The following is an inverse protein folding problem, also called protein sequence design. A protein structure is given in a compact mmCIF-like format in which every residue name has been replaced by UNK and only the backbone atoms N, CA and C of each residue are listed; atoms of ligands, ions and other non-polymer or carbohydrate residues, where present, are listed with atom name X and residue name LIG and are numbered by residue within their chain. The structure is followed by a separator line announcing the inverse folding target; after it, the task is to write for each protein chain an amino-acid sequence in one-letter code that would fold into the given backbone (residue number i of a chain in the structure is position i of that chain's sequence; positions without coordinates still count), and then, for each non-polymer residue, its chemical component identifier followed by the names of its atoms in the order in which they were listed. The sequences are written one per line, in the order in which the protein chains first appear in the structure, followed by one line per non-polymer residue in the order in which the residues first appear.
data_IF_626080878247
#
_entry.id   IF_626080878247
#
_cell.length_a   1.000
_cell.length_b   1.000
_cell.length_c   1.000
_cell.angle_alpha   90.00
_cell.angle_beta   90.00
_cell.angle_gamma   90.00
#
_symmetry.space_group_name_H-M   'P 1'
#
loop_
_entity.id
_entity.type
_entity.pdbx_description
1 polymer ?
#
# COMPACT_ATOMS: atom_id res chain seq x y z
N UNK A 1 16.08 -2.90 11.68
CA UNK A 1 16.84 -3.78 10.28
C UNK A 1 15.24 -3.30 9.52
N UNK A 2 16.28 -2.88 8.04
CA UNK A 2 15.41 -2.93 7.24
C UNK A 2 15.07 -3.88 6.10
N UNK A 3 13.10 -4.22 6.48
CA UNK A 3 13.06 -4.90 5.62
C UNK A 3 12.82 -4.84 3.87
N UNK A 4 12.47 -3.71 3.49
CA UNK A 4 12.53 -3.55 2.04
C UNK A 4 13.34 -1.80 1.86
N UNK A 5 14.59 -2.49 0.89
CA UNK A 5 15.27 -0.98 0.62
C UNK A 5 15.29 -0.69 -0.54
N UNK A 6 15.45 0.49 -0.79
CA UNK A 6 15.79 0.80 -2.87
C UNK A 6 17.29 1.27 -2.68
N UNK A 7 18.23 0.83 -3.76
CA UNK A 7 19.02 1.61 -3.60
C UNK A 7 19.58 1.81 -5.50
N UNK A 8 20.10 3.09 -5.27
CA UNK A 8 19.93 3.44 -6.48
C UNK A 8 19.12 3.33 -7.55
N UNK A 9 17.64 3.17 -7.24
CA UNK A 9 16.68 3.35 -8.00
C UNK A 9 16.48 4.68 -9.33
N UNK A 10 16.45 4.50 -10.40
CA UNK A 10 15.97 4.73 -11.64
C UNK A 10 14.65 4.26 -12.39
N UNK A 11 13.93 5.24 -12.47
CA UNK A 11 13.10 4.70 -13.49
C UNK A 11 12.53 5.56 -14.56
N UNK A 12 12.47 4.93 -15.89
CA UNK A 12 12.10 5.84 -16.99
C UNK A 12 10.93 5.63 -17.64
N UNK A 13 10.11 5.74 -17.54
CA UNK A 13 8.94 6.15 -19.09
C UNK A 13 9.68 6.09 -20.43
N UNK A 14 9.38 5.12 -21.01
CA UNK A 14 10.11 5.06 -22.75
C UNK A 14 8.36 4.97 -22.98
N UNK A 15 7.87 6.53 -24.04
CA UNK A 15 6.84 5.91 -24.95
C UNK A 15 7.63 6.50 -26.21
N UNK A 16 6.72 6.17 -27.64
CA UNK A 16 6.97 6.30 -28.59
C UNK A 16 7.63 7.79 -28.90
N UNK A 17 6.81 8.62 -28.52
CA UNK A 17 6.98 10.40 -28.55
C UNK A 17 8.18 10.98 -27.31
N UNK A 18 8.26 10.40 -25.79
CA UNK A 18 8.42 11.02 -24.89
C UNK A 18 9.32 9.85 -23.92
N UNK A 19 10.30 10.64 -23.60
CA UNK A 19 11.38 9.95 -22.17
C UNK A 19 10.79 11.02 -21.27
N UNK A 20 10.39 10.21 -20.32
CA UNK A 20 10.55 10.56 -18.68
C UNK A 20 11.07 9.89 -17.59
N UNK A 21 12.18 10.96 -16.77
CA UNK A 21 12.53 10.06 -16.14
C UNK A 21 11.67 10.31 -14.71
N UNK A 22 11.39 9.35 -14.26
CA UNK A 22 10.06 9.27 -12.88
C UNK A 22 11.45 9.23 -11.61
N UNK A 23 12.13 8.51 -12.11
CA UNK A 23 13.39 8.42 -10.36
C UNK A 23 14.72 8.51 -11.11
N UNK A 24 15.26 9.05 -10.23
CA UNK A 24 17.06 9.47 -10.67
C UNK A 24 17.63 8.67 -9.40
N UNK A 25 18.03 7.87 -9.12
CA UNK A 25 18.90 7.63 -8.19
C UNK A 25 18.32 7.76 -6.99
N UNK A 26 17.39 7.04 -6.62
CA UNK A 26 16.20 7.39 -5.28
C UNK A 26 17.42 6.07 -4.63
N UNK A 27 17.50 6.40 -3.21
CA UNK A 27 18.01 5.53 -2.29
C UNK A 27 17.03 5.51 -1.02
N UNK A 28 16.63 4.83 -0.38
CA UNK A 28 15.67 4.62 0.85
C UNK A 28 15.81 3.33 1.43
N UNK A 29 15.37 3.39 3.21
CA UNK A 29 15.03 1.89 3.48
C UNK A 29 13.82 2.03 4.22
N UNK A 30 12.98 0.94 4.45
CA UNK A 30 11.78 0.87 5.10
C UNK A 30 12.02 -0.39 6.53
N UNK A 31 11.26 -0.25 7.77
CA UNK A 31 11.64 -0.92 8.35
C UNK A 31 10.21 -1.23 8.85
N UNK A 32 10.55 -2.81 9.29
CA UNK A 32 9.18 -3.14 9.98
C UNK A 32 9.29 -2.75 11.59
N UNK A 33 7.55 -2.45 11.96
CA UNK A 33 7.08 -1.39 13.00
C UNK A 33 7.23 -0.28 12.59
N UNK A 34 7.59 0.37 11.79
CA UNK A 34 7.70 1.61 11.30
C UNK A 34 6.10 2.10 10.18
N UNK A 35 5.45 3.41 10.24
CA UNK A 35 5.10 4.00 9.52
C UNK A 35 6.08 5.32 9.08
N UNK A 36 6.67 4.92 7.33
CA UNK A 36 6.77 6.17 6.83
C UNK A 36 5.99 6.61 5.74
N UNK A 37 6.17 7.71 6.01
CA UNK A 37 5.01 8.55 4.62
C UNK A 37 6.25 9.05 3.79
N UNK A 38 5.97 9.16 2.64
CA UNK A 38 6.56 9.79 1.48
C UNK A 38 5.81 11.10 0.74
N UNK A 39 6.28 11.80 0.97
CA UNK A 39 5.88 13.47 0.58
C UNK A 39 6.26 13.74 -1.00
N UNK A 40 5.38 14.75 -1.22
CA UNK A 40 6.23 15.64 -2.70
C UNK A 40 5.19 16.22 -3.59
N UNK A 41 5.55 16.97 -4.76
CA UNK A 41 4.37 17.42 -5.30
C UNK A 41 4.02 16.43 -6.58
N UNK A 42 2.96 16.77 -6.93
CA UNK A 42 2.27 16.15 -8.18
C UNK A 42 3.26 15.79 -9.42
N UNK A 43 3.27 15.01 -9.55
CA UNK A 43 4.73 14.18 -10.78
C UNK A 43 6.06 13.94 -10.61
N UNK A 44 6.25 14.06 -8.48
CA UNK A 44 7.64 13.89 -7.95
C UNK A 44 8.05 12.76 -8.32
N UNK A 45 7.33 11.39 -8.69
CA UNK A 45 8.07 10.03 -8.39
C UNK A 45 7.17 9.47 -7.57
N UNK A 46 6.46 9.66 -6.42
CA UNK A 46 5.78 8.84 -4.90
C UNK A 46 5.19 7.38 -5.87
N UNK A 47 4.10 7.96 -6.39
CA UNK A 47 3.32 6.46 -7.03
C UNK A 47 4.49 5.56 -8.10
N UNK A 48 5.32 6.21 -8.61
CA UNK A 48 6.03 5.26 -9.03
C UNK A 48 7.03 4.60 -8.46
N UNK A 49 7.90 5.43 -7.24
CA UNK A 49 7.93 4.65 -6.04
C UNK A 49 7.67 3.32 -5.44
N UNK A 50 6.35 3.91 -5.47
CA UNK A 50 5.40 2.92 -4.20
C UNK A 50 5.17 1.84 -5.58
N UNK A 51 5.53 1.61 -6.72
CA UNK A 51 4.85 0.51 -7.86
C UNK A 51 5.73 0.01 -8.23
N UNK A 52 7.17 0.54 -8.00
CA UNK A 52 8.55 -0.44 -7.74
C UNK A 52 8.43 -1.18 -6.47
N UNK A 53 8.27 -0.25 -4.80
CA UNK A 53 8.37 -0.89 -3.57
C UNK A 53 7.51 -1.95 -3.89
N UNK A 54 6.36 -2.15 -4.64
CA UNK A 54 5.40 -2.94 -4.62
C UNK A 54 5.82 -4.54 -5.32
N UNK A 55 6.40 -4.45 -6.43
CA UNK A 55 6.91 -5.38 -7.16
C UNK A 55 6.18 -5.45 -8.35
N UNK A 56 5.13 -4.20 -8.80
CA UNK A 56 4.50 -3.97 -9.68
C UNK A 56 5.20 -4.08 -10.79
N UNK A 57 6.69 -3.37 -10.77
CA UNK A 57 7.35 -3.19 -12.08
C UNK A 57 8.56 -3.76 -11.68
N UNK A 58 9.77 -3.10 -12.47
CA UNK A 58 11.41 -3.34 -12.08
C UNK A 58 11.91 -2.08 -12.38
N UNK A 59 12.79 -1.75 -11.55
CA UNK A 59 13.56 -0.39 -11.83
C UNK A 59 14.88 -0.75 -12.99
N UNK A 60 14.59 0.62 -13.58
CA UNK A 60 15.29 0.62 -15.18
C UNK A 60 17.07 0.67 -14.98
N UNK A 61 17.42 1.36 -13.67
CA UNK A 61 18.92 1.23 -12.66
C UNK A 61 18.70 0.66 -11.71
N UNK A 62 19.40 0.35 -10.76
CA UNK A 62 19.38 -0.12 -9.33
C UNK A 62 18.83 -1.00 -9.00
N UNK A 63 18.55 -1.46 -7.44
CA UNK A 63 17.52 -2.60 -7.08
C UNK A 63 16.72 -2.30 -5.99
N UNK A 64 15.63 -2.87 -6.11
CA UNK A 64 14.93 -3.12 -4.80
C UNK A 64 14.68 -4.40 -4.46
N UNK A 65 15.16 -4.29 -2.87
CA UNK A 65 15.29 -5.38 -2.21
C UNK A 65 14.27 -5.26 -1.22
N UNK A 66 14.34 -7.17 -0.24
CA UNK A 66 13.28 -7.49 0.01
C UNK A 66 13.89 -8.73 1.02
N UNK A 67 14.07 -8.29 2.35
CA UNK A 67 15.16 -8.94 3.18
C UNK A 67 16.41 -9.12 2.75
N UNK A 68 17.13 -8.21 1.61
CA UNK A 68 18.36 -8.41 1.43
C UNK A 68 18.44 -9.08 -0.20
N UNK A 69 17.51 -9.57 -0.23
CA UNK A 69 17.33 -10.49 -1.46
C UNK A 69 16.61 -9.23 -2.81
N UNK A 70 17.22 -9.21 -3.90
CA UNK A 70 16.42 -8.58 -5.34
C UNK A 70 15.32 -8.36 -5.21
N UNK A 71 14.44 -8.01 -5.61
CA UNK A 71 12.69 -8.51 -5.73
C UNK A 71 13.07 -8.86 -7.70
N UNK A 72 13.52 -8.53 -8.30
CA UNK A 72 14.06 -8.85 -9.31
C UNK A 72 14.41 -10.22 -9.71
N UNK A 73 15.01 -10.75 -9.21
CA UNK A 73 15.46 -12.16 -8.84
C UNK A 73 14.42 -13.01 -8.31
N UNK A 74 12.94 -12.40 -7.50
CA UNK A 74 12.28 -13.27 -7.06
C UNK A 74 10.91 -13.94 -7.88
N UNK A 75 10.35 -15.00 -7.74
CA UNK A 75 9.30 -15.14 -8.60
C UNK A 75 8.08 -13.62 -7.77
N UNK A 76 7.88 -13.34 -8.80
CA UNK A 76 7.57 -11.17 -8.41
C UNK A 76 5.59 -11.56 -7.97
N UNK A 77 4.89 -12.22 -8.64
CA UNK A 77 3.92 -12.78 -8.48
C UNK A 77 3.40 -13.44 -7.21
N UNK A 78 4.20 -14.47 -6.86
CA UNK A 78 4.03 -14.98 -5.90
C UNK A 78 4.80 -14.40 -4.35
N UNK A 79 5.79 -13.68 -4.66
CA UNK A 79 6.48 -12.81 -3.21
C UNK A 79 5.05 -11.95 -2.97
N UNK A 80 4.56 -11.12 -4.44
CA UNK A 80 3.48 -9.48 -4.03
C UNK A 80 1.92 -10.82 -3.24
N UNK A 81 1.78 -11.66 -3.69
CA UNK A 81 0.54 -12.52 -3.14
C UNK A 81 0.99 -12.37 -1.66
N UNK A 82 1.86 -12.76 -1.29
CA UNK A 82 2.67 -12.98 0.13
C UNK A 82 3.25 -12.31 1.12
N UNK A 83 3.91 -11.19 0.80
CA UNK A 83 4.40 -9.85 1.36
C UNK A 83 3.76 -8.84 1.09
N UNK A 84 2.81 -8.50 0.15
CA UNK A 84 2.85 -7.08 -0.29
C UNK A 84 1.23 -6.63 -0.38
N UNK A 85 0.45 -5.86 0.43
CA UNK A 85 -0.55 -5.19 0.04
C UNK A 85 -0.44 -3.63 -0.28
N UNK A 86 -1.82 -3.54 -1.43
CA UNK A 86 -1.23 -2.00 -1.95
C UNK A 86 -2.87 -1.55 -1.40
N UNK A 87 -2.94 -0.55 -0.78
CA UNK A 87 -3.87 0.37 -0.50
C UNK A 87 -3.76 1.54 -1.44
N UNK A 88 -5.03 1.33 -2.30
CA UNK A 88 -5.05 2.76 -3.82
C UNK A 88 -6.48 3.69 -3.21
N UNK A 89 -6.23 4.87 -3.54
CA UNK A 89 -6.59 6.03 -3.70
C UNK A 89 -7.94 6.00 -3.84
N UNK A 90 -8.50 4.85 -5.00
CA UNK A 90 -9.23 4.53 -5.85
C UNK A 90 -9.66 3.50 -5.45
N UNK A 91 -9.58 2.76 -3.95
CA UNK A 91 -10.07 1.66 -3.29
C UNK A 91 -9.22 0.51 -4.60
N UNK A 92 -9.69 0.04 -5.75
CA UNK A 92 -9.66 -0.69 -6.38
C UNK A 92 -10.18 -1.94 -6.22
N UNK A 93 -11.50 -1.96 -5.74
CA UNK A 93 -12.15 -3.20 -5.22
C UNK A 93 -13.09 -3.53 -7.00
N UNK A 94 -13.10 -5.31 -6.67
CA UNK A 94 -14.13 -5.92 -7.59
C UNK A 94 -15.51 -5.64 -7.73
N UNK A 95 -15.72 -4.36 -8.43
CA UNK A 95 -16.97 -3.95 -9.09
C UNK A 95 -18.23 -5.18 -8.63
N UNK A 96 -18.09 -6.10 -8.96
CA UNK A 96 -19.24 -7.45 -9.17
C UNK A 96 -19.03 -8.85 -7.34
N UNK A 97 -17.99 -8.50 -7.01
CA UNK A 97 -17.77 -9.33 -5.48
C UNK A 97 -18.42 -8.13 -4.69
N UNK A 98 -19.00 -8.88 -3.81
CA UNK A 98 -19.32 -8.06 -2.34
C UNK A 98 -18.33 -7.67 -1.31
N UNK A 99 -18.59 -6.95 -0.57
CA UNK A 99 -17.60 -6.43 0.92
C UNK A 99 -16.49 -7.33 1.16
N UNK A 100 -17.19 -8.31 1.75
CA UNK A 100 -17.17 -9.83 1.91
C UNK A 100 -15.80 -10.46 0.94
N UNK A 101 -16.56 -10.99 -0.10
CA UNK A 101 -15.38 -11.34 -0.99
C UNK A 101 -14.09 -10.58 -1.73
N UNK A 102 -14.67 -9.29 -1.85
CA UNK A 102 -13.42 -8.58 -2.04
C UNK A 102 -12.21 -8.61 -0.75
N UNK A 103 -12.52 -8.29 0.77
CA UNK A 103 -11.92 -8.94 1.51
C UNK A 103 -11.17 -10.30 1.78
N UNK A 104 -12.06 -11.24 1.20
CA UNK A 104 -11.75 -12.74 1.04
C UNK A 104 -10.45 -12.73 0.04
N UNK A 105 -10.48 -12.59 -1.07
CA UNK A 105 -9.92 -12.23 -2.52
C UNK A 105 -8.35 -12.88 -2.22
N UNK A 106 -7.31 -11.86 -1.53
CA UNK A 106 -6.03 -12.68 -1.99
C UNK A 106 -5.88 -13.82 -0.46
N UNK A 107 -6.97 -14.14 0.30
CA UNK A 107 -6.61 -15.69 0.61
C UNK A 107 -7.29 -16.86 -0.14
N UNK A 108 -8.34 -16.38 -0.78
CA UNK A 108 -8.61 -16.97 -2.25
C UNK A 108 -7.33 -17.64 -3.16
N UNK A 109 -6.45 -16.36 -3.41
CA UNK A 109 -5.32 -16.88 -3.94
C UNK A 109 -4.45 -17.49 -3.81
N UNK A 110 -4.10 -17.36 -2.34
CA UNK A 110 -3.42 -17.89 -1.11
C UNK A 110 -3.82 -19.50 -1.57
N UNK A 111 -4.85 -19.57 -2.15
CA UNK A 111 -5.59 -21.61 -1.43
C UNK A 111 -6.04 -22.00 -0.45
N UNK A 112 -6.31 -20.96 0.36
CA UNK A 112 -7.25 -20.98 1.85
C UNK A 112 -8.31 -21.52 1.15
N UNK A 113 -9.02 -22.64 2.15
CA UNK A 113 -10.44 -22.85 1.96
C UNK A 113 -11.69 -21.81 2.06
N UNK A 114 -12.56 -21.68 1.59
CA UNK A 114 -13.82 -20.99 1.34
C UNK A 114 -14.28 -19.98 2.74
N UNK A 115 -14.78 -21.13 3.71
CA UNK A 115 -14.89 -21.09 5.01
C UNK A 115 -14.00 -20.15 5.85
N UNK A 116 -12.47 -20.85 5.91
CA UNK A 116 -11.58 -20.05 6.86
C UNK A 116 -11.16 -18.74 6.27
N UNK A 117 -11.36 -18.47 4.72
CA UNK A 117 -10.86 -17.33 4.09
C UNK A 117 -12.28 -15.91 3.99
N UNK A 118 -13.19 -16.83 4.20
CA UNK A 118 -14.68 -15.90 4.53
C UNK A 118 -14.60 -15.66 6.17
N UNK A 119 -14.38 -16.42 7.02
CA UNK A 119 -13.98 -16.19 8.57
C UNK A 119 -12.95 -14.98 8.80
N UNK A 120 -11.95 -15.18 8.48
CA UNK A 120 -10.88 -14.22 8.32
C UNK A 120 -11.53 -12.89 7.88
N UNK A 121 -12.04 -13.03 6.70
CA UNK A 121 -12.33 -11.13 6.14
C UNK A 121 -13.20 -10.74 6.93
N UNK A 122 -14.23 -11.88 7.38
CA UNK A 122 -15.30 -11.10 8.13
C UNK A 122 -14.55 -10.55 9.32
N UNK A 123 -13.41 -11.12 10.15
CA UNK A 123 -12.95 -10.50 11.28
C UNK A 123 -12.19 -9.38 11.23
N UNK A 124 -11.82 -8.82 9.68
CA UNK A 124 -11.08 -7.97 9.35
C UNK A 124 -12.42 -6.76 8.62
N UNK A 125 -13.05 -7.16 8.00
CA UNK A 125 -13.94 -5.90 7.75
C UNK A 125 -14.46 -5.42 8.92
N UNK A 126 -14.94 -6.50 10.11
CA UNK A 126 -15.42 -5.59 11.75
C UNK A 126 -14.52 -5.05 12.27
N UNK A 127 -13.06 -5.52 12.41
CA UNK A 127 -11.90 -4.47 12.59
C UNK A 127 -12.01 -3.03 11.91
N UNK A 128 -12.15 -3.01 10.63
CA UNK A 128 -12.24 -1.72 10.21
C UNK A 128 -13.48 -0.88 10.22
N UNK A 129 -14.34 -1.19 11.39
CA UNK A 129 -15.68 -0.68 11.31
C UNK A 129 -17.12 -0.97 10.20
N UNK A 130 -16.52 -1.94 9.56
CA UNK A 130 -18.16 -2.46 8.32
C UNK A 130 -18.80 -3.36 9.36
N UNK A 131 -20.15 -3.25 9.13
CA UNK A 131 -20.81 -3.75 9.83
C UNK A 131 -21.28 -5.33 9.29
N UNK A 132 -21.88 -6.36 9.91
CA UNK A 132 -22.42 -7.56 9.43
C UNK A 132 -23.36 -7.24 8.58
N UNK A 133 -24.22 -6.59 8.39
CA UNK A 133 -25.33 -6.03 7.48
C UNK A 133 -24.77 -5.57 5.92
N UNK A 134 -23.41 -5.00 5.96
CA UNK A 134 -23.03 -4.59 4.72
C UNK A 134 -21.86 -5.74 4.09
N UNK A 135 -21.64 -6.92 4.65
CA UNK A 135 -20.74 -7.65 4.12
C UNK A 135 -21.28 -8.41 2.72
N UNK A 136 -22.74 -8.54 2.31
CA UNK A 136 -23.08 -8.63 1.01
C UNK A 136 -23.54 -7.74 0.20
N UNK A 137 -22.99 -6.28 0.74
CA UNK A 137 -22.92 -5.41 -0.52
C UNK A 137 -21.87 -4.85 -1.11
N UNK A 138 -22.43 -5.06 -2.70
CA UNK A 138 -21.24 -4.66 -3.40
C UNK A 138 -20.71 -3.73 -3.40
N UNK A 139 -19.49 -2.96 -3.76
CA UNK A 139 -18.90 -1.74 -4.26
C UNK A 139 -19.80 -0.33 -4.17
N UNK A 140 -20.84 -0.67 -5.27
CA UNK A 140 -21.55 0.38 -5.43
C UNK A 140 -23.08 0.58 -4.53
N UNK A 141 -22.93 -0.22 -3.86
CA UNK A 141 -23.55 -0.14 -2.42
C UNK A 141 -23.31 0.35 -1.11
N UNK A 142 -22.03 0.94 -1.45
CA UNK A 142 -21.27 1.86 -0.09
C UNK A 142 -20.65 2.89 -0.36
N UNK A 143 -20.69 3.66 0.58
CA UNK A 143 -19.77 5.29 0.97
C UNK A 143 -18.25 5.09 0.08
N UNK A 144 -17.81 6.60 0.01
CA UNK A 144 -16.23 6.16 -0.78
C UNK A 144 -15.53 5.70 0.83
N UNK A 145 -16.13 6.02 1.94
CA UNK A 145 -15.29 5.64 3.40
C UNK A 145 -15.63 3.97 4.00
N UNK A 146 -16.27 3.49 3.37
CA UNK A 146 -16.96 1.86 3.40
C UNK A 146 -15.86 1.93 2.37
N UNK A 147 -16.07 2.07 1.21
CA UNK A 147 -15.36 1.26 0.08
C UNK A 147 -13.75 1.31 0.49
N UNK A 148 -12.99 2.07 0.87
CA UNK A 148 -11.91 2.50 1.49
C UNK A 148 -11.47 1.55 2.55
N UNK A 149 -12.56 1.39 3.74
CA UNK A 149 -12.45 0.43 4.98
C UNK A 149 -12.50 -1.14 4.39
N UNK A 150 -13.76 -1.73 3.23
CA UNK A 150 -13.38 -3.18 2.83
C UNK A 150 -11.85 -3.38 2.10
N UNK A 151 -11.48 -2.17 1.20
CA UNK A 151 -10.05 -1.99 0.89
C UNK A 151 -8.70 -2.47 1.70
N UNK A 152 -8.82 -1.83 2.88
CA UNK A 152 -7.93 -2.27 3.90
C UNK A 152 -8.29 -3.41 4.83
N UNK A 153 -9.57 -3.84 5.11
CA UNK A 153 -9.61 -4.81 5.19
C UNK A 153 -8.88 -6.27 4.39
N UNK A 154 -9.39 -5.62 3.04
CA UNK A 154 -8.69 -6.89 1.95
C UNK A 154 -7.07 -6.64 2.56
N UNK A 155 -6.44 -5.75 2.39
CA UNK A 155 -5.36 -5.55 2.94
C UNK A 155 -4.86 -6.50 4.28
N UNK A 156 -5.60 -6.57 4.98
CA UNK A 156 -5.42 -6.78 6.16
C UNK A 156 -5.58 -8.70 5.86
N UNK A 157 -6.66 -8.66 5.46
CA UNK A 157 -6.89 -9.67 5.41
C UNK A 157 -5.51 -11.16 4.74
N UNK A 158 -5.00 -10.49 3.62
CA UNK A 158 -4.00 -11.13 3.17
C UNK A 158 -3.11 -11.40 3.62
N UNK A 159 -2.44 -10.13 5.36
CA UNK A 159 -1.55 -10.70 5.99
C UNK A 159 -0.43 -10.23 5.60
N UNK A 160 -0.36 -9.52 5.10
CA UNK A 160 0.94 -9.04 4.50
C UNK A 160 2.07 -8.58 5.44
N UNK A 161 3.29 -8.46 5.07
CA UNK A 161 4.30 -7.67 5.88
C UNK A 161 4.35 -6.06 5.83
N UNK A 162 4.71 -6.19 4.24
CA UNK A 162 4.46 -4.92 3.22
C UNK A 162 2.98 -3.97 3.10
N UNK A 163 2.83 -3.08 3.79
CA UNK A 163 1.87 -2.47 3.34
C UNK A 163 1.89 -0.70 2.66
N UNK A 164 1.71 -0.72 1.35
CA UNK A 164 1.70 0.26 0.83
C UNK A 164 0.26 0.89 0.54
N UNK A 165 0.52 2.42 0.54
CA UNK A 165 -0.51 2.98 0.62
C UNK A 165 -0.58 4.28 -0.41
N UNK A 166 -1.13 4.48 -1.07
CA UNK A 166 -1.23 5.76 -2.22
C UNK A 166 -2.21 6.61 -2.27
N UNK A 167 -2.12 7.72 -1.12
CA UNK A 167 -3.45 8.49 -1.03
C UNK A 167 -4.94 7.91 -0.58
N UNK A 168 -4.38 7.20 0.97
CA UNK A 168 -5.35 6.17 1.68
C UNK A 168 -6.25 6.97 1.87
N UNK A 169 -6.48 7.91 2.15
CA UNK A 169 -7.26 9.67 2.49
C UNK A 169 -7.83 10.34 1.39
N UNK A 170 -7.01 10.18 0.65
CA UNK A 170 -7.39 11.46 -0.44
C UNK A 170 -8.75 11.97 -1.05
N UNK A 171 -9.82 10.90 -0.72
CA UNK A 171 -11.26 10.30 -1.33
C UNK A 171 -12.03 10.55 -0.41
N UNK A 172 -11.53 10.95 1.08
CA UNK A 172 -12.26 10.87 2.45
C UNK A 172 -12.86 12.12 3.19
N UNK A 173 -13.51 12.14 4.00
CA UNK A 173 -13.82 13.76 4.61
C UNK A 173 -12.50 13.11 5.75
N UNK A 174 -12.60 14.30 6.86
CA UNK A 174 -11.88 14.53 7.97
C UNK A 174 -11.56 13.48 8.93
N UNK A 175 -13.08 13.13 9.22
CA UNK A 175 -13.15 11.64 10.67
C UNK A 175 -12.41 10.46 9.85
N UNK A 176 -12.96 10.06 8.53
CA UNK A 176 -13.03 9.19 8.15
C UNK A 176 -11.22 8.72 7.70
N UNK A 177 -10.47 10.22 7.19
CA UNK A 177 -9.32 10.19 7.18
C UNK A 177 -8.38 9.76 8.48
N UNK A 178 -8.63 10.30 9.71
CA UNK A 178 -8.16 10.01 10.84
C UNK A 178 -8.46 8.48 11.34
N UNK A 179 -9.88 7.70 11.16
CA UNK A 179 -9.90 6.78 11.07
C UNK A 179 -8.62 5.88 10.50
N UNK A 180 -8.63 5.93 9.26
CA UNK A 180 -7.60 5.28 8.53
C UNK A 180 -6.54 5.52 8.52
N UNK A 181 -5.97 6.63 9.22
CA UNK A 181 -4.62 6.72 9.20
C UNK A 181 -4.40 6.20 10.69
N UNK A 182 -5.23 5.70 12.04
CA UNK A 182 -5.25 5.45 12.82
C UNK A 182 -4.88 3.89 12.85
N UNK A 183 -5.51 3.19 11.84
CA UNK A 183 -5.46 1.64 11.58
C UNK A 183 -4.13 1.79 10.78
N UNK A 184 -3.86 2.63 10.36
CA UNK A 184 -2.76 2.03 9.43
C UNK A 184 -1.20 1.94 10.52
N UNK A 185 -1.58 2.93 11.56
CA UNK A 185 -0.66 3.46 12.62
C UNK A 185 -0.39 1.73 13.51
N UNK A 186 -1.94 1.69 14.03
CA UNK A 186 -1.65 0.57 14.71
C UNK A 186 -1.11 -1.21 13.58
N UNK A 187 -1.53 -0.94 12.60
CA UNK A 187 -0.50 -2.33 11.90
C UNK A 187 0.91 -2.23 12.09
N UNK A 188 1.67 -0.80 11.50
CA UNK A 188 2.57 -0.41 12.08
C UNK A 188 3.71 -1.19 13.52
N UNK A 189 2.55 -0.57 14.68
CA UNK A 189 2.99 -0.42 15.57
C UNK A 189 2.63 -1.82 16.37
N UNK A 190 1.37 -2.24 16.48
CA UNK A 190 0.86 -3.49 17.12
C UNK A 190 1.26 -4.33 16.37
N UNK A 191 0.97 -4.85 15.23
CA UNK A 191 1.34 -5.34 14.13
C UNK A 191 2.73 -5.68 13.71
N UNK A 192 3.30 -4.93 14.11
CA UNK A 192 4.85 -4.83 13.42
C UNK A 192 4.90 -5.22 12.18
N UNK A 193 4.15 -4.55 10.98
CA UNK A 193 4.17 -4.27 9.56
C UNK A 193 4.93 -3.37 9.68
N UNK A 194 5.28 -2.97 7.91
CA UNK A 194 5.94 -1.86 7.43
C UNK A 194 5.01 -1.29 6.51
N UNK A 195 4.57 0.08 7.12
CA UNK A 195 3.51 0.84 6.54
C UNK A 195 4.34 1.80 5.93
N UNK A 196 3.96 2.00 4.40
CA UNK A 196 4.26 2.65 3.21
C UNK A 196 3.05 3.70 3.19
N UNK A 197 2.68 5.01 3.51
CA UNK A 197 1.87 5.74 3.17
C UNK A 197 2.72 7.48 2.13
N UNK A 198 1.68 6.69 0.52
CA UNK A 198 2.29 8.23 -0.06
C UNK A 198 0.98 9.58 0.18
N UNK A 199 1.35 10.42 0.50
CA UNK A 199 0.38 11.18 1.08
C UNK A 199 0.89 12.87 0.51
N UNK A 200 -0.18 14.03 0.20
CA UNK A 200 0.38 14.94 -0.06
C UNK A 200 -0.33 16.09 1.48
N UNK A 201 -0.96 15.00 2.60
CA UNK A 201 -1.46 15.67 3.51
C UNK A 201 -0.40 15.46 4.61
N UNK A 202 0.13 17.11 4.70
CA UNK A 202 1.49 17.49 5.82
C UNK A 202 1.02 17.12 7.37
N UNK A 203 0.22 17.01 7.56
CA UNK A 203 -0.44 17.37 8.78
C UNK A 203 -0.53 15.40 9.38
N UNK A 204 -0.69 14.52 8.62
CA UNK A 204 -0.63 13.21 8.67
C UNK A 204 0.35 12.82 8.19
N UNK A 205 0.93 13.23 7.54
CA UNK A 205 2.84 13.12 7.24
C UNK A 205 3.36 13.08 8.55
N UNK A 206 3.17 13.89 9.14
CA UNK A 206 4.16 14.35 10.24
C UNK A 206 3.32 13.68 11.57
N UNK A 207 2.67 13.10 11.69
CA UNK A 207 2.19 11.64 12.98
C UNK A 207 2.79 10.65 12.53
N UNK A 208 3.46 9.89 11.54
CA UNK A 208 4.22 8.72 10.58
C UNK A 208 5.69 8.77 11.81
N UNK A 209 6.38 7.66 11.40
CA UNK A 209 7.56 7.93 12.50
C UNK A 209 8.30 7.90 11.46
N UNK A 210 8.51 8.71 9.84
CA UNK A 210 9.72 9.32 9.18
C UNK A 210 8.81 9.72 8.00
N UNK A 211 9.66 10.33 7.50
CA UNK A 211 9.01 11.11 6.43
C UNK A 211 10.31 11.30 5.79
N UNK A 212 10.11 11.07 4.55
CA UNK A 212 10.87 11.00 3.05
C UNK A 212 10.45 12.11 2.12
N UNK A 213 11.03 12.89 1.88
CA UNK A 213 10.47 13.77 0.61
C UNK A 213 10.99 13.66 -0.23
N UNK A 214 10.11 13.35 -1.82
CA UNK A 214 10.75 13.39 -2.70
C UNK A 214 10.47 14.65 -3.80
N UNK A 215 11.40 15.54 -4.77
CA UNK A 215 11.14 16.13 -5.34
C UNK A 215 11.94 15.46 -6.95
N UNK A 216 11.40 16.23 -7.87
CA UNK A 216 11.79 15.85 -8.92
C UNK A 216 13.14 14.55 -9.49
N UNK A 217 12.26 13.37 -9.22
CA UNK A 217 12.92 11.77 -8.85
C UNK A 217 13.74 11.89 -7.60
N UNK A 218 13.91 12.41 -6.95
CA UNK A 218 15.25 11.99 -6.13
C UNK A 218 14.97 12.51 -4.40
N UNK A 219 15.37 11.63 -3.29
CA UNK A 219 15.33 11.98 -1.98
C UNK A 219 15.72 13.71 -1.74
N UNK A 220 14.50 14.33 -1.30
CA UNK A 220 15.54 15.71 -0.93
C UNK A 220 15.76 15.92 -0.02
N UNK A 221 14.91 15.42 1.54
CA UNK A 221 15.52 15.40 2.56
C UNK A 221 14.58 13.92 3.24
N UNK A 222 15.17 13.54 4.63
CA UNK A 222 14.45 12.38 5.56
C UNK A 222 14.71 12.96 6.78
N UNK A 223 13.67 12.87 7.20
CA UNK A 223 12.86 13.80 8.79
C UNK A 223 12.54 12.81 9.71
#
# INVERSE_FOLDING_TARGET
MAILTAEQVEYTYQTKYQTVYALRGVDCAFESGQMTAIVGTSGSGKTTLLSLLAGLDVPTKGSIRFRGQSTAELDRDGWRLENVSVIYQNFKLFAHLTALENAAYPLYLQKRPKKEAEAEAAAQLAAVGIQPDQFGRCPRMLSGGEQQRVAIARALAAGSELILADEPTGNLDDENSRNIFTILQELAHERQRCVVVVTHDMELAQQTDRVVRIKDGRIAEEE
#
